data_IF_548095579335
#
_entry.id   IF_548095579335
#
_cell.length_a   1.000
_cell.length_b   1.000
_cell.length_c   1.000
_cell.angle_alpha   90.00
_cell.angle_beta   90.00
_cell.angle_gamma   90.00
#
_symmetry.space_group_name_H-M   'P 1'
#
loop_
_entity.id
_entity.type
_entity.pdbx_description
1 polymer ?
#
# COMPACT_ATOMS: atom_id res chain seq x y z
N UNK A 1 -29.04 -7.52 -35.41
CA UNK A 1 -28.62 -6.88 -34.16
C UNK A 1 -27.52 -6.87 -33.91
N UNK A 2 -26.50 -6.67 -34.67
CA UNK A 2 -25.11 -5.56 -34.33
C UNK A 2 -25.47 -4.41 -34.02
N UNK A 3 -26.30 -3.22 -34.47
CA UNK A 3 -26.47 -1.88 -34.11
C UNK A 3 -26.43 -1.79 -32.62
N UNK A 4 -26.81 -2.87 -32.17
CA UNK A 4 -27.06 -2.26 -30.32
C UNK A 4 -25.88 -2.36 -29.89
N UNK A 5 -24.62 -3.73 -30.34
CA UNK A 5 -23.42 -3.75 -29.61
C UNK A 5 -22.65 -2.48 -30.23
N UNK A 6 -22.50 -1.85 -30.97
CA UNK A 6 -21.88 -0.37 -31.77
C UNK A 6 -22.21 0.75 -30.52
N UNK A 7 -23.32 0.53 -30.46
CA UNK A 7 -23.61 1.92 -29.75
C UNK A 7 -23.72 1.69 -27.79
N UNK A 8 -23.52 0.31 -27.56
CA UNK A 8 -22.64 0.55 -25.89
C UNK A 8 -21.00 0.76 -25.72
N UNK A 9 -20.48 0.34 -26.95
CA UNK A 9 -18.98 0.12 -27.51
C UNK A 9 -18.64 1.50 -27.41
N UNK A 10 -19.29 2.76 -28.42
CA UNK A 10 -19.54 3.76 -28.21
C UNK A 10 -19.55 4.98 -26.98
N UNK A 11 -20.39 4.80 -26.40
CA UNK A 11 -20.82 4.82 -25.16
C UNK A 11 -19.82 4.75 -23.66
N UNK A 12 -19.64 3.77 -24.06
CA UNK A 12 -18.04 3.29 -23.10
C UNK A 12 -17.02 3.67 -23.49
N UNK A 13 -16.75 3.99 -24.38
CA UNK A 13 -15.45 4.72 -25.28
C UNK A 13 -15.75 6.08 -24.45
N UNK A 14 -16.89 6.51 -24.89
CA UNK A 14 -16.87 8.08 -24.64
C UNK A 14 -17.24 8.28 -23.35
N UNK A 15 -17.11 7.45 -22.39
CA UNK A 15 -17.34 7.50 -20.83
C UNK A 15 -16.15 6.74 -20.49
N UNK A 16 -14.65 6.45 -20.94
CA UNK A 16 -13.31 6.27 -20.55
C UNK A 16 -12.53 7.68 -20.91
N UNK A 17 -12.80 8.48 -21.25
CA UNK A 17 -12.07 9.96 -21.30
C UNK A 17 -13.09 10.35 -20.08
N UNK A 18 -14.18 10.28 -19.36
CA UNK A 18 -14.83 11.25 -18.79
C UNK A 18 -14.36 11.31 -17.32
N UNK A 19 -13.88 12.33 -16.72
CA UNK A 19 -13.10 12.92 -15.03
C UNK A 19 -13.93 11.72 -13.98
N UNK A 20 -14.70 10.92 -14.12
CA UNK A 20 -15.22 10.39 -13.27
C UNK A 20 -14.91 9.07 -13.70
N UNK A 21 -14.94 8.24 -14.76
CA UNK A 21 -14.03 7.15 -14.97
C UNK A 21 -12.45 7.26 -14.55
N UNK A 22 -11.97 8.18 -14.96
CA UNK A 22 -10.83 8.40 -14.39
C UNK A 22 -10.55 8.44 -12.73
N UNK A 23 -11.00 9.05 -11.86
CA UNK A 23 -11.36 8.88 -10.48
C UNK A 23 -11.58 7.49 -10.37
N UNK A 24 -12.43 6.92 -10.61
CA UNK A 24 -13.18 5.62 -10.80
C UNK A 24 -11.76 4.74 -10.73
N UNK A 25 -10.88 4.13 -11.86
CA UNK A 25 -9.88 3.65 -11.88
C UNK A 25 -8.96 4.03 -10.98
N UNK A 26 -8.35 5.10 -10.64
CA UNK A 26 -7.78 5.52 -9.86
C UNK A 26 -7.98 4.77 -8.16
N UNK A 27 -9.00 5.23 -7.82
CA UNK A 27 -9.79 4.59 -6.66
C UNK A 27 -9.55 3.28 -6.63
N UNK A 28 -10.03 2.64 -7.77
CA UNK A 28 -9.85 0.87 -8.42
C UNK A 28 -8.51 0.88 -7.52
N UNK A 29 -7.63 1.24 -8.08
CA UNK A 29 -6.25 0.99 -8.33
C UNK A 29 -5.30 1.23 -7.27
N UNK A 30 -5.67 1.89 -6.61
CA UNK A 30 -5.59 2.17 -5.20
C UNK A 30 -6.47 1.61 -4.16
N UNK A 31 -7.50 0.71 -4.05
CA UNK A 31 -7.62 0.08 -3.37
C UNK A 31 -7.10 -1.74 -3.50
N UNK A 32 -7.11 -1.48 -4.63
CA UNK A 32 -6.37 -3.04 -4.95
C UNK A 32 -4.60 -3.21 -4.81
N UNK A 33 -4.67 -1.94 -4.63
CA UNK A 33 -2.81 -2.03 -3.93
C UNK A 33 -2.77 -1.78 -2.37
N UNK A 34 -3.72 -1.64 -1.94
CA UNK A 34 -4.13 -1.07 -0.29
C UNK A 34 -4.77 -3.03 -0.02
N UNK A 35 -5.61 -3.84 -0.52
CA UNK A 35 -6.07 -5.24 -0.36
C UNK A 35 -4.58 -5.79 -0.44
N UNK A 36 -3.80 -5.40 -0.97
CA UNK A 36 -2.51 -6.62 -1.43
C UNK A 36 -1.45 -6.31 -0.43
N UNK A 37 -0.95 -5.17 -0.04
CA UNK A 37 -0.47 -4.27 1.07
C UNK A 37 -0.56 -5.08 2.46
N UNK A 38 -2.10 -5.21 2.72
CA UNK A 38 -3.26 -6.43 3.80
C UNK A 38 -2.68 -7.04 3.81
N UNK A 39 -2.97 -7.73 2.77
CA UNK A 39 -2.98 -9.36 2.38
C UNK A 39 -1.44 -9.72 3.10
N UNK A 40 -0.15 -8.99 2.76
CA UNK A 40 1.01 -9.56 2.67
C UNK A 40 1.32 -9.01 3.87
N UNK A 41 1.41 -8.41 4.36
CA UNK A 41 1.57 -7.45 5.61
C UNK A 41 0.71 -8.36 7.04
N UNK A 42 0.24 -8.97 6.87
CA UNK A 42 -1.23 -10.50 7.76
C UNK A 42 -0.16 -11.27 7.37
N UNK A 43 0.43 -11.77 6.16
CA UNK A 43 1.61 -13.30 5.98
C UNK A 43 2.51 -12.76 6.76
N UNK A 44 3.54 -11.60 6.34
CA UNK A 44 4.94 -10.95 6.66
C UNK A 44 5.21 -9.91 7.22
N UNK A 45 4.67 -9.46 8.43
CA UNK A 45 4.51 -7.80 8.50
C UNK A 45 5.97 -7.40 9.14
N UNK A 46 6.63 -6.11 8.44
CA UNK A 46 7.12 -5.70 8.33
C UNK A 46 7.69 -4.97 9.54
N UNK A 47 8.78 -4.52 10.18
CA UNK A 47 9.44 -3.04 10.88
C UNK A 47 8.61 -2.12 10.76
N UNK A 48 8.14 -1.42 9.36
CA UNK A 48 7.29 -0.16 9.12
C UNK A 48 5.99 -0.35 8.16
N UNK A 49 5.50 -1.81 8.55
CA UNK A 49 4.33 -1.66 8.01
C UNK A 49 3.16 -0.62 8.38
N UNK A 50 2.40 -0.36 7.04
CA UNK A 50 1.31 0.55 6.85
C UNK A 50 -0.14 0.32 7.68
N UNK A 51 -0.28 -1.33 7.69
CA UNK A 51 -1.28 -1.76 8.63
C UNK A 51 -0.75 -2.34 9.50
N UNK A 52 0.34 -3.28 9.58
CA UNK A 52 0.64 -4.27 10.66
C UNK A 52 2.53 -3.82 10.93
N UNK A 53 2.33 -3.65 12.12
CA UNK A 53 3.92 -3.19 12.54
C UNK A 53 4.66 -4.67 12.88
N UNK A 54 5.80 -5.49 12.77
CA UNK A 54 6.56 -6.40 12.93
C UNK A 54 6.42 -6.34 14.97
N UNK A 55 5.99 -6.87 15.81
CA UNK A 55 5.61 -7.14 17.17
C UNK A 55 7.28 -7.05 17.80
N UNK A 56 8.15 -7.81 16.92
CA UNK A 56 9.40 -7.90 17.25
C UNK A 56 9.81 -7.02 17.39
N UNK A 57 10.59 -6.32 18.48
CA UNK A 57 11.62 -5.29 18.81
C UNK A 57 12.27 -5.64 17.75
N UNK A 58 13.28 -4.51 17.10
CA UNK A 58 14.63 -4.64 16.30
C UNK A 58 15.49 -4.80 17.69
N UNK A 59 16.26 -5.65 16.93
CA UNK A 59 17.47 -6.09 18.08
C UNK A 59 18.39 -4.81 17.70
N UNK A 60 18.83 -4.50 19.20
CA UNK A 60 19.93 -3.54 18.84
C UNK A 60 21.09 -3.98 18.54
N UNK A 61 21.91 -3.46 18.03
CA UNK A 61 23.41 -4.08 17.65
C UNK A 61 24.10 -3.50 18.87
N UNK A 62 25.32 -4.21 19.27
CA UNK A 62 26.21 -4.45 20.09
C UNK A 62 26.73 -2.47 20.04
N UNK A 63 26.86 -2.32 18.88
CA UNK A 63 27.35 -0.77 19.03
C UNK A 63 26.44 0.50 19.20
N UNK A 64 24.69 0.00 19.21
CA UNK A 64 24.33 0.85 19.44
C UNK A 64 24.03 0.52 21.23
N UNK A 65 24.13 -0.48 22.09
CA UNK A 65 24.40 -0.55 22.98
C UNK A 65 25.30 0.10 23.76
N UNK A 66 26.28 -0.26 22.84
CA UNK A 66 27.70 0.48 23.78
C UNK A 66 27.56 2.05 23.37
N UNK A 67 26.90 2.19 22.63
CA UNK A 67 26.84 4.32 22.88
C UNK A 67 25.59 4.56 23.42
N UNK A 68 24.23 4.05 23.42
CA UNK A 68 23.64 4.06 24.85
C UNK A 68 24.13 3.95 26.05
N UNK A 69 25.07 2.94 26.54
CA UNK A 69 25.46 2.88 27.80
C UNK A 69 26.70 3.73 27.97
N UNK A 70 27.26 4.23 27.14
CA UNK A 70 27.88 5.49 27.35
C UNK A 70 27.70 6.31 27.62
N UNK A 71 26.48 7.04 27.77
CA UNK A 71 25.57 7.88 28.26
C UNK A 71 25.29 8.05 29.50
N UNK A 72 25.32 6.38 30.41
CA UNK A 72 25.14 6.17 31.42
C UNK A 72 26.19 5.85 32.75
N UNK A 73 27.81 5.93 32.14
CA UNK A 73 28.71 5.73 32.67
C UNK A 73 29.15 7.05 33.48
N UNK A 74 29.52 6.75 34.63
CA UNK A 74 29.49 7.80 35.62
C UNK A 74 30.84 8.08 35.69
N UNK A 75 31.22 9.63 35.84
CA UNK A 75 32.48 9.78 35.48
C UNK A 75 33.31 9.04 36.73
#
# INVERSE_FOLDING_TARGET
MFRRSYNHISRTVLLKGSPANKVATWSFAICISLAWIYVSERRNPRANGIFFRKKEAEYFTDEEIARWNKRFRPQ
#
